data_IF_770727676239
#
_entry.id   IF_770727676239
#
_cell.length_a   1.000
_cell.length_b   1.000
_cell.length_c   1.000
_cell.angle_alpha   90.00
_cell.angle_beta   90.00
_cell.angle_gamma   90.00
#
_symmetry.space_group_name_H-M   'P 1'
#
loop_
_entity.id
_entity.type
_entity.pdbx_description
1 polymer ?
#
# COMPACT_ATOMS: atom_id res chain seq x y z
N UNK A 1 -0.71 15.91 0.87
CA UNK A 1 -1.53 14.37 -0.32
C UNK A 1 -0.43 14.02 -0.95
N UNK A 2 -0.07 13.14 -0.69
CA UNK A 2 0.67 12.34 -1.62
C UNK A 2 0.21 11.43 -2.68
N UNK A 3 0.57 11.33 -3.88
CA UNK A 3 0.25 10.20 -4.87
C UNK A 3 0.65 9.13 -4.94
N UNK A 4 -0.58 8.05 -5.24
CA UNK A 4 0.12 6.71 -5.16
C UNK A 4 -0.17 6.34 -6.76
N UNK A 5 0.55 5.48 -7.26
CA UNK A 5 1.07 4.91 -8.74
C UNK A 5 0.86 3.46 -8.76
N UNK A 6 -0.20 2.61 -9.38
CA UNK A 6 0.26 1.62 -9.34
C UNK A 6 0.56 1.05 -10.74
N UNK A 7 1.89 0.39 -10.94
CA UNK A 7 2.23 0.18 -12.36
C UNK A 7 0.87 -0.79 -13.04
N UNK A 8 0.96 -0.50 -13.92
CA UNK A 8 -0.41 -1.12 -14.81
C UNK A 8 -1.78 -0.98 -14.61
N UNK A 9 -2.10 -0.30 -13.28
CA UNK A 9 -3.36 0.30 -13.59
C UNK A 9 -3.91 1.75 -13.64
N UNK A 10 -3.22 2.62 -12.93
CA UNK A 10 -3.27 4.34 -12.94
C UNK A 10 -2.66 4.60 -12.05
N UNK A 11 -3.32 6.03 -11.13
CA UNK A 11 -2.50 6.67 -10.14
C UNK A 11 -4.04 6.87 -9.16
N UNK A 12 -4.12 7.59 -8.24
CA UNK A 12 -4.40 7.83 -6.97
C UNK A 12 -4.14 9.46 -6.13
N UNK A 13 -4.83 9.97 -5.62
CA UNK A 13 -4.15 10.71 -4.54
C UNK A 13 -4.77 9.87 -3.11
N UNK A 14 -3.76 10.01 -2.16
CA UNK A 14 -4.22 9.98 -0.98
C UNK A 14 -4.07 11.39 0.04
N UNK A 15 -5.55 10.68 0.42
CA UNK A 15 -6.56 11.85 1.48
C UNK A 15 -5.77 12.01 3.22
N UNK A 16 -5.58 10.94 3.38
CA UNK A 16 -4.39 11.02 4.66
C UNK A 16 -5.85 10.39 5.90
N UNK A 17 -7.18 9.93 5.03
CA UNK A 17 -8.10 9.23 6.12
C UNK A 17 -7.76 8.11 6.64
N UNK A 18 -7.00 7.10 6.09
CA UNK A 18 -7.01 5.67 6.10
C UNK A 18 -5.48 5.44 5.25
N UNK A 19 -5.12 3.61 5.60
CA UNK A 19 -4.27 2.91 5.32
C UNK A 19 -3.89 2.77 3.31
N UNK A 20 -3.18 2.84 3.14
CA UNK A 20 -2.75 2.86 1.20
C UNK A 20 -3.99 1.75 0.76
N UNK A 21 -4.10 0.66 1.37
CA UNK A 21 -5.20 -0.02 0.67
C UNK A 21 -6.00 0.03 0.69
N UNK A 22 -6.65 1.43 1.78
CA UNK A 22 -8.10 1.70 1.59
C UNK A 22 -8.45 2.68 0.11
N UNK A 23 -7.52 3.60 0.65
CA UNK A 23 -7.37 4.61 -0.47
C UNK A 23 -7.04 3.84 -2.17
N UNK A 24 -6.29 3.44 -2.37
CA UNK A 24 -6.48 2.04 -3.51
C UNK A 24 -7.95 1.56 -3.21
N UNK A 25 -8.45 1.04 -2.76
CA UNK A 25 -9.88 0.23 -2.55
C UNK A 25 -11.10 1.48 -3.00
N UNK A 26 -10.93 2.43 -2.26
CA UNK A 26 -12.02 3.58 -2.33
C UNK A 26 -11.85 4.37 -4.37
N UNK A 27 -10.49 3.93 -4.57
CA UNK A 27 -10.05 4.89 -5.67
C UNK A 27 -10.36 3.49 -7.23
N UNK A 28 -10.45 2.63 -6.60
CA UNK A 28 -11.25 1.60 -7.50
C UNK A 28 -9.89 0.72 -8.37
N UNK A 29 -9.13 0.40 -7.53
CA UNK A 29 -8.11 -0.33 -7.68
C UNK A 29 -7.88 -1.79 -7.54
N UNK A 30 -7.80 -2.91 -7.77
CA UNK A 30 -8.14 -4.42 -7.80
C UNK A 30 -6.60 -4.32 -7.25
N UNK A 31 -6.97 -4.59 -5.69
CA UNK A 31 -5.96 -4.88 -4.74
C UNK A 31 -5.78 -6.32 -4.41
N UNK A 32 -4.81 -6.87 -4.43
CA UNK A 32 -5.08 -7.97 -3.20
C UNK A 32 -5.35 -8.16 -2.13
N UNK A 33 -6.23 -8.57 -1.47
CA UNK A 33 -5.66 -8.56 0.11
C UNK A 33 -6.94 -9.46 0.88
N UNK A 34 -6.86 -9.64 2.36
CA UNK A 34 -7.39 -10.52 2.65
C UNK A 34 -7.68 -9.94 4.41
N UNK A 35 -7.11 -10.33 5.37
CA UNK A 35 -6.98 -10.05 6.92
C UNK A 35 -7.32 -8.43 6.80
N UNK A 36 -6.84 -7.44 6.21
CA UNK A 36 -6.39 -6.34 6.60
C UNK A 36 -6.21 -5.43 7.30
N UNK A 37 -5.11 -6.59 8.52
CA UNK A 37 -4.52 -6.38 9.74
C UNK A 37 -3.31 -6.72 10.04
N UNK A 38 -2.63 -6.90 8.64
CA UNK A 38 -1.26 -7.14 8.93
C UNK A 38 -0.95 -8.65 8.75
N UNK A 39 -1.58 -9.44 8.92
CA UNK A 39 -1.55 -10.68 9.46
C UNK A 39 -1.43 -12.01 8.18
N UNK A 40 -1.80 -11.71 7.29
CA UNK A 40 -2.03 -12.93 5.85
C UNK A 40 -0.64 -12.89 5.00
N UNK A 41 -0.40 -11.24 4.33
CA UNK A 41 0.42 -10.53 3.77
C UNK A 41 -0.19 -10.80 2.36
N UNK A 42 -1.71 -10.83 2.52
CA UNK A 42 -2.32 -11.02 1.37
C UNK A 42 -2.37 -9.52 0.28
N UNK A 43 -2.05 -8.48 1.04
CA UNK A 43 -1.67 -7.38 0.18
C UNK A 43 -0.42 -6.73 0.10
N UNK A 44 0.63 -7.57 0.20
CA UNK A 44 2.14 -7.47 0.17
C UNK A 44 2.28 -6.80 -1.44
N UNK A 45 2.81 -5.87 -1.53
CA UNK A 45 2.97 -4.76 -2.57
C UNK A 45 4.75 -5.04 -2.76
N UNK A 46 5.07 -4.70 -4.21
CA UNK A 46 6.79 -4.08 -4.25
C UNK A 46 6.41 -2.83 -4.20
N UNK A 47 7.67 -1.61 -3.35
CA UNK A 47 7.58 -0.73 -2.84
C UNK A 47 8.62 -0.51 -4.25
N UNK A 48 8.54 0.47 -5.58
CA UNK A 48 9.23 0.69 -6.56
C UNK A 48 10.06 2.00 -5.89
N UNK A 49 9.63 2.84 -5.53
CA UNK A 49 9.92 4.33 -5.44
C UNK A 49 9.01 4.55 -3.96
N UNK A 50 9.79 6.01 -3.46
CA UNK A 50 9.09 6.63 -2.25
C UNK A 50 8.59 6.28 -1.35
N UNK A 51 8.60 6.50 -0.47
CA UNK A 51 8.75 6.67 1.36
C UNK A 51 7.28 6.18 2.03
N UNK A 52 7.23 5.56 3.01
CA UNK A 52 6.16 4.75 2.98
C UNK A 52 6.12 5.01 4.89
N UNK A 53 4.88 5.08 5.82
CA UNK A 53 5.25 5.33 7.24
C UNK A 53 4.42 3.83 7.41
N UNK A 54 4.58 3.20 8.49
CA UNK A 54 3.72 1.96 9.11
C UNK A 54 2.85 2.39 9.90
N UNK A 55 1.95 2.65 10.14
CA UNK A 55 0.53 2.91 10.70
C UNK A 55 0.24 1.81 11.95
N UNK A 56 0.49 0.69 11.48
CA UNK A 56 0.55 -0.64 12.79
C UNK A 56 1.82 -1.44 12.28
N UNK A 57 2.73 -2.19 13.35
CA UNK A 57 3.25 -3.50 13.01
C UNK A 57 2.77 -4.47 12.59
N UNK A 58 3.18 -5.35 10.96
CA UNK A 58 2.13 -6.11 10.71
C UNK A 58 3.41 -7.61 11.75
N UNK A 59 2.50 -8.21 11.72
CA UNK A 59 3.04 -9.67 11.96
C UNK A 59 3.35 -10.73 11.19
N UNK A 60 2.96 -10.00 9.76
CA UNK A 60 3.73 -10.55 8.26
C UNK A 60 5.22 -9.95 8.16
N UNK A 61 6.03 -11.24 8.12
CA UNK A 61 7.44 -10.47 7.77
C UNK A 61 7.29 -10.41 6.01
N UNK A 62 7.02 -9.19 5.72
CA UNK A 62 7.47 -8.89 4.41
C UNK A 62 9.24 -9.05 3.93
N UNK A 63 9.16 -9.23 2.36
CA UNK A 63 11.08 -9.46 1.90
C UNK A 63 11.21 -7.54 1.71
N UNK A 64 12.11 -7.50 2.00
CA UNK A 64 12.98 -6.56 1.53
C UNK A 64 12.43 -5.39 0.36
N UNK A 65 12.27 -4.43 0.38
CA UNK A 65 11.32 -3.92 -0.87
C UNK A 65 9.70 -4.07 -0.89
N UNK A 66 9.04 -5.13 -0.38
CA UNK A 66 8.18 -5.25 -0.02
C UNK A 66 7.10 -4.26 1.02
N UNK A 67 6.25 -4.12 0.74
CA UNK A 67 5.37 -3.57 1.53
C UNK A 67 3.89 -3.89 1.95
N UNK A 68 3.27 -4.18 2.98
CA UNK A 68 1.46 -4.50 3.44
C UNK A 68 0.86 -3.06 2.97
N UNK A 69 -0.03 -2.69 2.25
CA UNK A 69 -0.47 -1.64 2.00
C UNK A 69 -1.80 -1.44 2.64
N UNK A 70 -2.14 -2.64 3.88
CA UNK A 70 -3.00 -2.16 4.78
C UNK A 70 -2.26 -1.77 6.11
N UNK A 71 -1.11 -1.85 6.36
CA UNK A 71 -0.17 -1.40 7.60
C UNK A 71 0.42 0.21 7.50
N UNK A 72 0.55 0.58 6.04
CA UNK A 72 1.16 2.00 5.69
C UNK A 72 0.47 2.75 5.22
N UNK A 73 1.06 4.11 5.46
CA UNK A 73 0.46 5.48 4.46
C UNK A 73 1.75 5.89 4.30
N UNK A 74 1.64 6.42 2.89
CA UNK A 74 2.55 7.33 1.83
C UNK A 74 2.78 8.64 3.05
N UNK A 75 4.38 8.64 2.90
CA UNK A 75 4.90 10.21 3.32
C UNK A 75 5.65 10.73 1.77
N UNK A 76 5.53 10.69 1.29
CA UNK A 76 5.94 11.11 -0.41
C UNK A 76 5.02 10.51 -1.47
N UNK A 77 5.39 10.97 -2.39
CA UNK A 77 4.51 10.51 -3.98
C UNK A 77 5.12 9.10 -3.86
N UNK A 78 4.58 7.80 -4.04
CA UNK A 78 5.37 6.33 -4.01
C UNK A 78 4.69 5.75 -5.47
N UNK A 79 5.87 5.03 -5.60
CA UNK A 79 5.21 3.93 -6.62
C UNK A 79 5.21 2.64 -6.67
N UNK A 80 4.23 1.82 -6.75
CA UNK A 80 3.62 0.53 -6.20
C UNK A 80 3.70 -0.35 -7.63
N UNK A 81 4.69 -1.63 -7.21
CA UNK A 81 4.09 -2.85 -8.12
C UNK A 81 3.41 -3.79 -7.60
N UNK A 82 2.46 -4.53 -8.39
CA UNK A 82 1.44 -5.97 -7.75
C UNK A 82 2.66 -7.03 -7.80
N UNK A 83 2.88 -7.87 -7.02
CA UNK A 83 3.55 -8.83 -6.82
C UNK A 83 2.23 -10.70 -7.24
#
# INVERSE_FOLDING_TARGET
MAKITVLGQGECEFDGQFSMLEALDESGFDMPYSCRGGNCGACTVRLVSGDVEEIQSPAYDSRPGEILTCSVIPTSDVVIELI
#
